data_IF_767067813532
#
_entry.id   IF_767067813532
#
_cell.length_a   1.000
_cell.length_b   1.000
_cell.length_c   1.000
_cell.angle_alpha   90.00
_cell.angle_beta   90.00
_cell.angle_gamma   90.00
#
_symmetry.space_group_name_H-M   'P 1'
#
loop_
_entity.id
_entity.type
_entity.pdbx_description
1 polymer ?
#
# COMPACT_ATOMS: atom_id res chain seq x y z
N UNK A 1 -1.10 -8.83 -6.00
CA UNK A 1 -1.97 -8.03 -4.32
C UNK A 1 -2.97 -9.36 -3.67
N UNK A 2 -4.17 -9.65 -4.73
CA UNK A 2 -5.10 -10.57 -4.52
C UNK A 2 -4.43 -12.35 -3.56
N UNK A 3 -3.61 -12.33 -3.74
CA UNK A 3 -2.72 -14.07 -3.64
C UNK A 3 -2.27 -13.54 -1.97
N UNK A 4 -1.82 -12.70 -1.50
CA UNK A 4 -1.02 -12.90 -0.48
C UNK A 4 -1.28 -13.72 1.26
N UNK A 5 -2.64 -13.38 1.19
CA UNK A 5 -3.07 -14.45 2.26
C UNK A 5 -2.85 -16.08 1.36
N UNK A 6 -3.10 -16.50 0.48
CA UNK A 6 -2.86 -17.47 0.13
C UNK A 6 -1.12 -18.28 -0.07
N UNK A 7 -0.36 -17.24 -0.35
CA UNK A 7 0.82 -17.61 -0.71
C UNK A 7 1.54 -17.36 1.06
N UNK A 8 0.69 -16.87 2.20
CA UNK A 8 1.22 -16.97 3.79
C UNK A 8 0.90 -18.53 3.89
N UNK A 9 -0.32 -19.13 3.70
CA UNK A 9 -0.77 -20.05 4.00
C UNK A 9 0.09 -20.84 3.29
N UNK A 10 0.00 -20.75 2.35
CA UNK A 10 1.10 -22.15 1.47
C UNK A 10 2.34 -22.49 1.96
N UNK A 11 2.92 -21.14 2.22
CA UNK A 11 4.43 -21.06 2.38
C UNK A 11 4.42 -21.98 4.04
N UNK A 12 3.15 -21.57 5.24
CA UNK A 12 3.36 -22.03 6.20
C UNK A 12 3.07 -23.87 6.07
N UNK A 13 2.43 -23.80 5.37
CA UNK A 13 1.84 -25.80 4.95
C UNK A 13 2.75 -26.17 4.68
N UNK A 14 3.95 -25.95 4.01
CA UNK A 14 5.18 -26.48 3.18
C UNK A 14 6.60 -26.11 3.91
N UNK A 15 6.08 -25.69 4.87
CA UNK A 15 7.35 -25.18 6.14
C UNK A 15 8.31 -24.52 6.06
N UNK A 16 7.91 -23.27 4.72
CA UNK A 16 8.55 -22.18 4.50
C UNK A 16 8.43 -21.33 5.37
N UNK A 17 9.35 -21.08 6.07
CA UNK A 17 9.58 -19.76 7.73
C UNK A 17 9.35 -18.35 6.78
N UNK A 18 8.65 -17.40 6.80
CA UNK A 18 8.69 -16.03 6.64
C UNK A 18 9.58 -15.33 7.57
N UNK A 19 10.48 -14.51 6.88
CA UNK A 19 11.21 -14.00 7.41
C UNK A 19 11.21 -12.69 7.95
N UNK A 20 10.25 -11.86 7.24
CA UNK A 20 9.41 -10.40 7.55
C UNK A 20 8.42 -10.35 6.53
N UNK A 21 6.89 -10.32 7.39
CA UNK A 21 5.89 -9.73 6.74
C UNK A 21 5.78 -8.54 7.23
N UNK A 22 6.08 -7.62 6.50
CA UNK A 22 6.09 -6.05 6.28
C UNK A 22 5.12 -5.74 5.51
N UNK A 23 3.41 -5.14 6.52
CA UNK A 23 2.57 -4.63 5.90
C UNK A 23 2.43 -3.31 5.87
N UNK A 24 1.82 -2.28 4.88
CA UNK A 24 1.31 -1.00 4.47
C UNK A 24 0.79 -0.48 4.80
N UNK A 25 -0.01 0.30 5.96
CA UNK A 25 -1.90 0.44 6.27
C UNK A 25 -1.43 2.24 6.17
N UNK A 26 -2.28 2.77 5.54
CA UNK A 26 -2.73 4.30 5.51
C UNK A 26 -3.94 4.90 4.83
N UNK A 27 -3.58 6.21 4.18
CA UNK A 27 -4.67 6.89 3.75
C UNK A 27 -4.01 7.16 2.47
N UNK A 28 -5.15 7.29 1.12
CA UNK A 28 -4.33 8.20 -0.22
C UNK A 28 -5.10 9.59 0.08
N UNK A 29 -4.06 10.63 -0.20
CA UNK A 29 -4.70 11.91 -0.30
C UNK A 29 -4.91 12.90 -1.79
N UNK A 30 -5.90 12.95 -1.71
CA UNK A 30 -6.24 13.65 -2.85
C UNK A 30 -6.27 15.28 -2.40
N UNK A 31 -5.56 15.78 -3.59
CA UNK A 31 -5.30 17.12 -3.49
C UNK A 31 -5.30 18.47 -4.74
N UNK A 32 -5.94 19.24 -4.88
CA UNK A 32 -5.49 19.67 -5.95
C UNK A 32 -3.94 20.19 -6.92
N UNK A 33 -3.71 20.03 -8.09
CA UNK A 33 -2.79 20.02 -8.68
C UNK A 33 -2.12 21.11 -8.66
N UNK A 34 -2.62 22.61 -8.38
CA UNK A 34 -2.13 23.77 -8.36
C UNK A 34 -1.62 24.13 -7.19
N UNK A 35 -2.08 23.52 -5.85
CA UNK A 35 -0.70 23.59 -4.63
C UNK A 35 0.74 22.18 -4.76
N UNK A 36 0.52 22.16 -6.15
CA UNK A 36 1.88 20.86 -6.24
C UNK A 36 2.61 21.62 -7.47
N UNK A 37 2.33 23.12 -7.74
CA UNK A 37 2.96 23.58 -9.14
C UNK A 37 4.24 23.72 -9.51
N UNK A 38 4.72 22.90 -8.00
CA UNK A 38 6.67 23.11 -7.97
C UNK A 38 7.24 21.89 -8.23
N UNK A 39 6.34 20.96 -8.61
CA UNK A 39 6.40 19.66 -8.52
C UNK A 39 5.98 18.68 -10.21
N UNK A 40 6.17 19.64 -10.90
CA UNK A 40 5.68 19.30 -12.27
C UNK A 40 5.60 17.69 -12.92
N UNK A 41 4.44 17.13 -12.20
CA UNK A 41 4.14 15.75 -12.74
C UNK A 41 5.14 14.78 -12.49
N UNK A 42 5.82 14.91 -11.42
CA UNK A 42 7.42 14.41 -10.93
C UNK A 42 6.99 13.38 -9.77
N UNK A 43 7.39 12.25 -9.97
CA UNK A 43 6.95 11.15 -9.15
C UNK A 43 8.07 11.36 -7.61
N UNK A 44 7.36 12.13 -7.06
CA UNK A 44 8.85 12.25 -5.60
C UNK A 44 8.04 11.44 -4.56
N UNK A 45 8.49 11.10 -3.66
CA UNK A 45 8.60 10.17 -2.76
C UNK A 45 9.15 10.61 -1.33
N UNK A 46 8.53 10.92 -0.62
CA UNK A 46 8.91 11.70 0.92
C UNK A 46 8.99 10.36 1.75
N UNK A 47 10.34 10.21 2.89
CA UNK A 47 10.61 9.67 3.72
C UNK A 47 10.72 9.94 4.88
N UNK A 48 9.70 9.50 6.21
CA UNK A 48 10.38 10.00 7.36
C UNK A 48 10.04 8.50 8.54
N UNK A 49 10.78 8.13 9.04
CA UNK A 49 10.89 6.56 9.56
C UNK A 49 10.39 6.22 9.09
N UNK A 50 9.12 5.53 10.11
CA UNK A 50 8.37 4.77 9.02
C UNK A 50 7.29 4.43 7.97
N UNK A 51 7.26 5.99 7.11
CA UNK A 51 6.37 6.79 7.17
C UNK A 51 6.85 6.80 5.69
N UNK A 52 6.21 6.27 4.66
CA UNK A 52 6.31 6.91 2.91
C UNK A 52 4.68 7.51 2.36
N UNK A 53 5.25 9.16 2.12
CA UNK A 53 4.23 9.89 1.39
C UNK A 53 4.77 10.14 -0.37
N UNK A 54 3.91 8.95 -0.76
CA UNK A 54 4.41 9.14 -2.69
C UNK A 54 4.08 7.53 -2.77
N UNK A 55 5.00 7.45 -4.46
CA UNK A 55 4.96 8.60 -5.43
C UNK A 55 3.46 9.30 -5.67
N UNK A 56 3.92 10.93 -5.55
CA UNK A 56 2.62 10.74 -6.35
C UNK A 56 1.80 10.78 -7.34
N UNK A 57 0.77 10.38 -7.52
CA UNK A 57 0.01 10.04 -8.57
C UNK A 57 -0.95 11.13 -8.87
N UNK A 58 -0.70 11.01 -10.87
CA UNK A 58 -1.09 11.95 -11.44
C UNK A 58 -2.33 11.50 -12.29
N UNK A 59 -3.64 11.88 -12.58
CA UNK A 59 -4.81 11.81 -13.37
C UNK A 59 -5.17 10.19 -12.77
N UNK A 60 -5.69 10.32 -12.02
CA UNK A 60 -6.34 8.95 -11.48
C UNK A 60 -7.08 9.55 -10.48
N UNK A 61 -8.15 8.62 -9.93
CA UNK A 61 -9.44 8.65 -9.21
C UNK A 61 -8.42 7.24 -7.93
N UNK A 62 -9.23 7.34 -6.72
CA UNK A 62 -9.46 6.18 -6.11
C UNK A 62 -10.64 5.59 -5.76
N UNK A 63 -10.40 4.04 -5.98
CA UNK A 63 -11.77 3.47 -5.78
C UNK A 63 -11.69 2.50 -4.83
N UNK A 64 -12.98 1.56 -4.79
CA UNK A 64 -12.81 0.97 -4.02
C UNK A 64 -12.34 -0.64 -4.49
N UNK A 65 -11.75 -1.82 -3.82
CA UNK A 65 -11.36 -2.50 -3.99
C UNK A 65 -11.55 -3.61 -3.13
N UNK A 66 -12.57 -4.66 -3.71
CA UNK A 66 -12.61 -5.29 -3.02
C UNK A 66 -11.96 -6.68 -2.89
N UNK A 67 -11.84 -6.99 -0.96
CA UNK A 67 -11.04 -8.40 -0.85
C UNK A 67 -12.54 -9.29 -0.34
N UNK A 68 -12.52 -10.34 -0.09
CA UNK A 68 -13.77 -11.30 0.43
C UNK A 68 -14.31 -11.19 1.47
N UNK A 69 -13.98 -10.30 2.48
CA UNK A 69 -14.82 -9.97 3.99
C UNK A 69 -14.42 -8.37 4.05
N UNK A 70 -13.49 -7.46 3.11
CA UNK A 70 -13.61 -6.10 3.58
C UNK A 70 -13.17 -5.16 2.14
N UNK A 71 -13.09 -4.22 1.95
CA UNK A 71 -13.21 -3.32 0.50
C UNK A 71 -11.57 -2.84 1.53
N UNK A 72 -10.60 -2.13 0.14
CA UNK A 72 -9.87 -0.98 0.99
C UNK A 72 -9.30 -0.50 -0.47
N UNK A 73 -9.05 0.87 -0.25
CA UNK A 73 -8.88 1.88 -1.19
C UNK A 73 -8.02 1.29 -2.11
N UNK A 74 -7.50 1.58 -3.39
CA UNK A 74 -7.18 1.43 -4.67
C UNK A 74 -6.79 2.62 -5.41
N UNK A 75 -5.87 2.30 -6.14
CA UNK A 75 -5.68 4.10 -7.26
C UNK A 75 -5.56 3.22 -8.81
N UNK A 76 -6.78 4.27 -9.15
CA UNK A 76 -6.72 3.98 -10.92
C UNK A 76 -6.24 4.84 -11.70
N UNK A 77 -5.41 4.91 -12.46
CA UNK A 77 -5.07 5.60 -13.48
C UNK A 77 -6.05 6.10 -14.24
N UNK A 78 -5.94 6.77 -15.04
CA UNK A 78 -6.89 7.30 -15.95
C UNK A 78 -6.50 7.68 -17.16
N UNK A 79 -6.01 6.77 -18.31
CA UNK A 79 -4.95 6.42 -19.00
C UNK A 79 -5.31 7.43 -19.86
N UNK A 80 -6.32 7.96 -20.50
CA UNK A 80 -6.87 8.54 -21.64
C UNK A 80 -7.80 9.62 -21.59
N UNK A 81 -8.34 10.03 -21.22
CA UNK A 81 -9.02 11.64 -21.65
C UNK A 81 -9.61 13.15 -20.63
N UNK A 82 -9.62 12.19 -19.12
CA UNK A 82 -9.50 13.52 -18.29
C UNK A 82 -8.53 13.87 -17.38
N UNK A 83 -7.49 15.10 -18.07
CA UNK A 83 -6.86 15.58 -17.08
C UNK A 83 -7.36 15.73 -15.46
N UNK A 84 -6.82 14.98 -14.82
CA UNK A 84 -7.40 15.55 -13.43
C UNK A 84 -6.96 16.73 -12.82
N UNK A 85 -7.46 17.39 -12.09
CA UNK A 85 -6.91 18.85 -11.24
C UNK A 85 -6.41 18.08 -9.92
N UNK A 86 -6.81 16.61 -9.78
CA UNK A 86 -6.46 16.56 -8.38
C UNK A 86 -4.99 15.33 -8.54
N UNK A 87 -3.79 15.19 -7.66
CA UNK A 87 -3.05 14.48 -7.34
C UNK A 87 -3.37 13.55 -6.08
N UNK A 88 -2.98 12.40 -6.23
CA UNK A 88 -3.46 11.62 -5.36
C UNK A 88 -1.78 11.30 -4.69
N UNK A 89 -1.86 11.45 -3.33
CA UNK A 89 -0.24 11.25 -2.72
C UNK A 89 -0.73 9.89 -1.39
N UNK A 90 -0.07 8.55 -1.74
CA UNK A 90 -0.35 7.64 -0.87
C UNK A 90 0.57 7.85 0.22
N UNK A 91 -0.15 7.89 1.69
CA UNK A 91 0.43 8.18 2.69
C UNK A 91 0.22 6.97 3.40
N UNK A 92 1.80 5.76 3.69
CA UNK A 92 1.67 4.93 4.11
C UNK A 92 2.72 4.65 5.50
N UNK A 93 1.91 3.86 6.17
CA UNK A 93 3.06 3.69 7.62
C UNK A 93 3.06 2.17 7.38
N UNK A 94 4.36 1.66 7.47
CA UNK A 94 5.24 0.54 7.60
C UNK A 94 4.74 -0.10 8.95
N UNK A 95 3.99 -1.27 9.18
CA UNK A 95 4.22 -1.82 9.86
C UNK A 95 4.94 -2.99 9.83
N UNK A 96 6.05 -3.40 10.76
CA UNK A 96 6.92 -4.94 10.89
C UNK A 96 6.30 -5.26 12.06
N UNK A 97 5.34 -6.78 11.79
CA UNK A 97 5.06 -7.33 12.90
C UNK A 97 4.36 -8.74 12.23
N UNK A 98 4.81 -9.52 13.27
CA UNK A 98 4.32 -11.04 13.26
C UNK A 98 3.04 -11.75 13.12
N UNK A 99 2.09 -10.63 13.55
CA UNK A 99 0.53 -10.85 13.00
C UNK A 99 0.08 -9.64 11.87
N UNK A 100 1.01 -8.79 11.11
CA UNK A 100 1.29 -7.37 10.01
C UNK A 100 -0.60 -8.14 9.51
N UNK A 101 -0.55 -9.45 9.19
CA UNK A 101 -1.96 -9.57 8.53
C UNK A 101 -3.47 -9.50 9.22
N UNK A 102 -3.20 -9.98 10.40
CA UNK A 102 -4.75 -9.98 11.25
C UNK A 102 -4.64 -8.47 11.33
N UNK A 103 -3.34 -7.25 11.92
CA UNK A 103 -3.68 -5.90 12.02
C UNK A 103 -4.20 -5.22 10.80
N UNK A 104 -3.59 -5.36 9.52
CA UNK A 104 -4.46 -4.80 8.21
C UNK A 104 -5.69 -5.12 8.24
N UNK A 105 -6.27 -6.85 8.78
CA UNK A 105 -7.42 -7.07 8.51
C UNK A 105 -8.29 -6.27 9.60
N UNK A 106 -8.32 -6.28 10.44
CA UNK A 106 -8.45 -5.81 11.71
C UNK A 106 -9.11 -3.89 11.51
N UNK A 107 -7.95 -3.49 11.22
CA UNK A 107 -8.16 -1.89 10.47
C UNK A 107 -9.32 -1.84 9.42
N UNK A 108 -8.91 -2.52 8.60
CA UNK A 108 -9.77 -2.95 7.08
C UNK A 108 -11.68 -2.85 7.79
N UNK A 109 -11.99 -3.69 8.42
CA UNK A 109 -12.97 -3.94 8.87
C UNK A 109 -13.56 -3.26 9.91
N UNK A 110 -12.85 -3.04 10.86
CA UNK A 110 -13.22 -1.53 11.46
C UNK A 110 -13.65 -0.22 10.95
N UNK A 111 -12.65 -0.12 9.93
CA UNK A 111 -13.13 0.96 9.06
C UNK A 111 -14.53 0.66 8.76
N UNK A 112 -15.01 -0.25 7.97
CA UNK A 112 -16.02 -0.65 7.36
C UNK A 112 -17.41 -0.60 8.66
N UNK A 113 -16.84 -0.97 9.68
CA UNK A 113 -18.34 -0.82 10.72
C UNK A 113 -18.34 0.43 10.89
N UNK A 114 -17.33 1.43 11.02
CA UNK A 114 -17.56 2.87 11.75
C UNK A 114 -18.29 3.59 10.87
N UNK A 115 -17.69 3.24 9.35
CA UNK A 115 -18.28 4.04 8.25
C UNK A 115 -19.76 3.85 7.53
N UNK A 116 -20.05 2.71 7.96
CA UNK A 116 -20.92 1.86 7.31
C UNK A 116 -20.72 1.70 5.44
N UNK A 117 -19.94 1.92 4.93
CA UNK A 117 -18.97 2.01 3.33
C UNK A 117 -18.18 1.00 3.32
N UNK A 118 -17.43 0.68 2.45
CA UNK A 118 -16.60 0.21 1.75
C UNK A 118 -15.60 0.53 1.92
N UNK A 119 -14.93 2.30 1.43
CA UNK A 119 -14.03 2.88 2.10
C UNK A 119 -14.55 4.64 2.50
N UNK A 120 -14.09 4.63 3.72
CA UNK A 120 -13.92 6.31 4.45
C UNK A 120 -13.76 7.44 3.35
N UNK A 121 -14.56 8.17 2.77
CA UNK A 121 -13.61 9.46 2.19
C UNK A 121 -14.46 10.71 2.85
N UNK A 122 -13.36 11.78 3.49
CA UNK A 122 -13.13 12.71 3.92
C UNK A 122 -12.46 13.66 4.05
N UNK A 123 -13.35 14.65 4.29
CA UNK A 123 -11.91 15.79 4.45
C UNK A 123 -10.80 15.88 5.53
N UNK A 124 -9.52 16.21 5.25
CA UNK A 124 -8.59 16.26 6.39
C UNK A 124 -8.88 17.16 7.68
N UNK A 125 -9.17 18.17 7.23
CA UNK A 125 -9.96 18.95 8.36
C UNK A 125 -11.11 18.67 9.39
N UNK A 126 -12.07 17.53 8.55
CA UNK A 126 -12.68 16.42 9.50
C UNK A 126 -11.88 15.60 10.67
N UNK A 127 -11.04 15.15 9.81
CA UNK A 127 -9.93 14.25 10.83
C UNK A 127 -9.30 14.93 11.77
N UNK A 128 -8.89 16.51 11.26
CA UNK A 128 -7.61 16.99 12.50
C UNK A 128 -8.54 17.43 13.66
N UNK A 129 -9.99 17.40 13.11
CA UNK A 129 -10.99 18.28 14.45
C UNK A 129 -11.30 16.98 15.21
N UNK A 130 -10.95 15.63 15.00
CA UNK A 130 -11.58 14.50 15.84
C UNK A 130 -13.00 14.51 15.15
N UNK A 131 -13.83 14.98 14.16
CA UNK A 131 -14.57 14.66 14.10
C UNK A 131 -14.92 13.89 12.69
N UNK A 132 -13.99 12.75 12.72
CA UNK A 132 -14.33 11.83 11.24
C UNK A 132 -14.31 10.21 11.91
N UNK A 133 -15.25 9.65 11.30
CA UNK A 133 -16.11 8.61 11.78
C UNK A 133 -14.61 7.83 12.28
N UNK A 134 -13.51 7.74 11.39
CA UNK A 134 -12.46 7.02 11.77
C UNK A 134 -11.35 7.47 12.79
N UNK A 135 -11.55 8.72 13.32
CA UNK A 135 -10.81 9.54 14.58
C UNK A 135 -10.48 8.92 15.69
N UNK A 136 -11.43 7.77 15.63
CA UNK A 136 -11.64 6.78 16.85
C UNK A 136 -10.43 5.28 17.09
N UNK A 137 -9.55 5.44 15.80
CA UNK A 137 -8.71 4.54 15.66
C UNK A 137 -7.60 5.01 15.58
N UNK A 138 -6.98 4.36 16.61
CA UNK A 138 -5.89 4.99 17.09
C UNK A 138 -4.34 5.17 16.23
N UNK A 139 -4.37 3.81 15.06
CA UNK A 139 -3.53 3.67 14.30
C UNK A 139 -3.74 4.93 13.17
N UNK A 140 -4.96 5.77 13.23
CA UNK A 140 -4.63 6.75 12.26
C UNK A 140 -4.29 8.45 13.53
N UNK A 141 -3.59 7.89 14.48
CA UNK A 141 -2.79 9.37 15.38
C UNK A 141 -1.86 9.40 14.48
N UNK A 142 -1.25 8.58 14.07
CA UNK A 142 0.36 8.57 13.09
C UNK A 142 0.18 9.27 11.64
N UNK A 143 -0.89 8.61 11.09
CA UNK A 143 -1.14 8.90 9.81
C UNK A 143 -1.88 10.68 9.79
N UNK A 144 -2.35 10.88 10.67
CA UNK A 144 -2.70 12.39 11.06
C UNK A 144 -1.56 13.41 11.46
N UNK A 145 -0.35 12.97 11.80
CA UNK A 145 1.25 13.50 12.56
C UNK A 145 1.76 13.49 10.86
N UNK A 146 1.86 12.62 10.42
CA UNK A 146 2.27 12.71 9.11
C UNK A 146 1.33 13.58 8.00
N UNK A 147 0.07 13.82 7.85
CA UNK A 147 -0.71 14.63 7.32
C UNK A 147 -0.02 16.14 7.47
N UNK A 148 0.11 16.67 9.01
CA UNK A 148 0.80 17.95 9.84
C UNK A 148 2.03 17.75 8.99
N UNK A 149 3.23 17.09 9.14
CA UNK A 149 4.44 17.12 8.49
C UNK A 149 4.37 17.58 7.11
N UNK A 150 3.20 16.58 5.74
CA UNK A 150 3.39 16.83 4.69
C UNK A 150 2.74 18.37 4.27
N UNK A 151 1.56 18.84 5.24
CA UNK A 151 1.53 20.01 4.95
C UNK A 151 2.36 21.15 5.22
N UNK A 152 3.90 20.67 5.30
CA UNK A 152 5.06 21.72 5.45
C UNK A 152 5.53 21.78 3.95
N UNK A 153 5.30 20.99 3.37
CA UNK A 153 5.82 20.84 1.86
C UNK A 153 4.52 20.77 0.70
N UNK A 154 3.50 20.82 0.95
CA UNK A 154 2.38 20.10 0.37
C UNK A 154 1.15 21.86 0.69
N UNK A 155 1.15 23.21 0.21
CA UNK A 155 0.43 23.88 0.48
C UNK A 155 -0.93 23.58 0.16
N UNK A 156 -1.97 24.44 1.08
CA UNK A 156 -2.98 24.41 2.05
C UNK A 156 -3.65 22.48 2.05
N UNK A 157 -3.11 22.34 2.17
CA UNK A 157 -3.33 20.05 2.50
C UNK A 157 -4.44 20.24 3.61
N UNK A 158 -3.85 20.79 4.36
CA UNK A 158 -5.15 20.10 5.53
C UNK A 158 -6.50 21.02 5.61
N UNK A 159 -6.53 21.98 4.94
CA UNK A 159 -7.85 22.65 4.58
C UNK A 159 -8.51 22.33 3.08
N UNK A 160 -8.15 21.92 2.23
CA UNK A 160 -8.36 21.69 1.07
C UNK A 160 -8.42 20.54 0.72
N UNK A 161 -7.20 19.37 1.36
CA UNK A 161 -7.15 18.12 1.12
C UNK A 161 -8.39 17.44 1.13
N UNK A 162 -8.43 16.07 0.91
CA UNK A 162 -9.05 14.83 1.54
C UNK A 162 -8.45 13.89 1.18
N UNK A 163 -9.01 12.75 2.44
CA UNK A 163 -8.36 11.49 2.53
C UNK A 163 -9.46 10.33 1.88
N UNK A 164 -8.77 9.16 2.12
CA UNK A 164 -9.45 8.15 1.47
C UNK A 164 -8.55 6.74 2.29
N UNK A 165 -9.56 6.13 3.06
CA UNK A 165 -8.84 4.99 3.98
C UNK A 165 -10.01 3.93 4.04
N UNK A 166 -8.95 2.32 3.92
CA UNK A 166 -8.04 2.29 4.55
C UNK A 166 -7.59 2.20 2.95
N UNK A 167 -6.42 2.41 3.06
CA UNK A 167 -5.47 2.31 1.91
C UNK A 167 -4.56 1.19 2.73
N UNK A 168 -4.41 -0.09 2.01
CA UNK A 168 -3.68 -1.28 2.59
C UNK A 168 -2.88 -1.36 1.41
N UNK A 169 -1.28 -2.05 1.65
CA UNK A 169 -0.78 -2.36 0.70
C UNK A 169 0.02 -4.17 1.35
N UNK A 170 -1.01 -5.29 0.76
CA UNK A 170 -0.45 -6.63 1.36
C UNK A 170 0.99 -6.20 0.95
N UNK A 171 2.01 -6.96 1.48
CA UNK A 171 3.31 -7.52 1.08
C UNK A 171 3.02 -9.09 1.25
N UNK A 172 3.13 -9.94 -0.06
CA UNK A 172 3.68 -11.38 -0.12
C UNK A 172 4.51 -11.60 1.20
N UNK A 173 4.42 -12.70 1.65
CA UNK A 173 5.54 -12.98 2.50
C UNK A 173 7.28 -12.92 1.61
N UNK A 174 8.07 -13.05 2.23
CA UNK A 174 9.24 -12.99 1.88
C UNK A 174 10.05 -14.43 2.02
N UNK A 175 10.17 -14.94 0.80
CA UNK A 175 11.36 -16.40 1.68
C UNK A 175 13.03 -16.22 1.22
N UNK A 176 13.23 -16.49 1.75
CA UNK A 176 15.00 -16.21 1.66
C UNK A 176 15.27 -17.72 0.18
N UNK A 177 15.82 -17.02 -0.12
CA UNK A 177 16.48 -17.79 -1.46
C UNK A 177 17.80 -18.17 -1.89
N UNK A 178 18.02 -19.50 -2.62
CA UNK A 178 19.80 -19.39 -3.45
C UNK A 178 19.30 -18.14 -4.33
N UNK A 179 21.03 -18.13 -4.54
CA UNK A 179 21.73 -16.72 -6.15
C UNK A 179 20.67 -17.82 -7.08
N UNK A 180 20.26 -19.10 -7.07
CA UNK A 180 19.44 -19.64 -8.36
C UNK A 180 18.02 -19.31 -8.01
N UNK A 181 17.22 -18.74 -7.11
CA UNK A 181 16.21 -18.77 -7.00
C UNK A 181 15.17 -20.15 -6.47
N UNK A 182 15.99 -20.83 -5.78
CA UNK A 182 15.74 -21.79 -5.35
C UNK A 182 15.33 -21.87 -4.07
N UNK A 183 14.10 -22.12 -3.39
CA UNK A 183 13.54 -22.40 -2.16
C UNK A 183 14.74 -23.05 -0.79
N UNK A 184 14.49 -23.63 0.21
CA UNK A 184 15.12 -24.38 1.22
C UNK A 184 14.68 -25.89 0.80
N UNK A 185 13.65 -25.69 0.02
CA UNK A 185 12.89 -26.72 -0.28
C UNK A 185 13.25 -27.13 -2.10
N UNK A 186 14.07 -28.73 -2.01
CA UNK A 186 14.98 -28.99 -3.44
C UNK A 186 13.69 -28.78 -4.33
N UNK A 187 13.92 -28.60 -5.14
CA UNK A 187 13.26 -28.60 -6.42
C UNK A 187 11.76 -27.26 -6.85
N UNK A 188 11.87 -26.26 -5.52
CA UNK A 188 10.64 -25.29 -5.12
C UNK A 188 11.49 -23.98 -5.48
N UNK A 189 11.41 -23.25 -6.56
CA UNK A 189 12.05 -22.02 -7.04
C UNK A 189 10.79 -20.98 -7.15
N UNK A 190 10.89 -19.32 -6.41
CA UNK A 190 10.13 -18.43 -6.44
C UNK A 190 10.63 -17.45 -7.18
N UNK A 191 9.70 -16.23 -8.12
CA UNK A 191 9.86 -15.35 -8.89
C UNK A 191 9.22 -14.28 -8.19
N UNK A 192 9.27 -12.93 -8.25
CA UNK A 192 8.71 -12.13 -8.06
C UNK A 192 8.74 -11.46 -6.67
N UNK A 193 7.87 -10.85 -6.30
CA UNK A 193 7.69 -10.20 -5.37
C UNK A 193 7.87 -11.12 -3.34
N UNK A 194 7.41 -12.11 -3.59
CA UNK A 194 7.55 -13.10 -2.98
C UNK A 194 9.33 -13.57 -2.91
N UNK A 195 9.86 -13.32 -4.18
CA UNK A 195 11.65 -13.42 -3.71
C UNK A 195 12.27 -12.09 -3.75
N UNK A 196 11.33 -11.17 -2.91
CA UNK A 196 12.28 -9.82 -2.24
C UNK A 196 12.24 -8.62 -3.61
N UNK A 197 11.79 -8.61 -4.53
CA UNK A 197 11.69 -8.16 -5.81
C UNK A 197 10.52 -7.70 -6.43
N UNK A 198 10.29 -5.85 -6.78
CA UNK A 198 8.62 -5.81 -6.84
C UNK A 198 9.29 -5.29 -8.67
N UNK A 199 7.62 -5.27 -9.65
CA UNK A 199 7.99 -4.92 -10.64
C UNK A 199 7.77 -6.20 -12.12
N UNK A 200 6.56 -5.93 -12.71
CA UNK A 200 7.06 -7.05 -13.76
C UNK A 200 7.62 -7.52 -14.18
N UNK A 201 8.42 -6.10 -15.09
CA UNK A 201 10.04 -6.60 -15.86
C UNK A 201 10.90 -7.76 -14.70
N UNK A 202 10.86 -6.83 -13.64
CA UNK A 202 12.23 -7.70 -12.52
C UNK A 202 11.38 -9.51 -12.04
N UNK A 203 9.93 -9.42 -12.03
CA UNK A 203 9.46 -10.52 -11.60
C UNK A 203 9.69 -11.62 -13.12
N UNK A 204 9.31 -11.30 -14.62
CA UNK A 204 9.42 -11.48 -15.29
C UNK A 204 11.14 -12.79 -16.06
N UNK A 205 11.77 -11.79 -15.35
CA UNK A 205 13.25 -11.83 -15.26
C UNK A 205 13.95 -12.74 -14.29
N UNK A 206 13.11 -12.95 -13.05
CA UNK A 206 13.57 -14.30 -12.39
C UNK A 206 12.68 -15.01 -12.69
N UNK A 207 11.14 -15.14 -13.11
CA UNK A 207 10.74 -16.11 -13.69
C UNK A 207 11.78 -16.97 -15.44
N UNK A 208 12.13 -16.12 -15.80
CA UNK A 208 13.36 -17.02 -17.01
C UNK A 208 14.15 -17.46 -15.85
N UNK A 209 14.84 -16.94 -15.27
CA UNK A 209 16.25 -17.12 -14.34
C UNK A 209 15.53 -18.63 -13.68
N UNK A 210 14.76 -18.71 -12.91
CA UNK A 210 13.90 -19.83 -11.80
C UNK A 210 13.85 -20.72 -12.89
N UNK A 211 13.40 -20.70 -14.44
CA UNK A 211 13.03 -21.58 -15.24
C UNK A 211 14.47 -22.41 -15.96
N UNK A 212 15.19 -22.04 -16.23
CA UNK A 212 16.17 -21.87 -16.59
C UNK A 212 17.07 -23.04 -15.32
N UNK A 213 16.88 -22.50 -14.13
CA UNK A 213 17.36 -23.22 -13.25
C UNK A 213 16.92 -24.37 -13.02
N UNK A 214 15.91 -24.88 -13.52
CA UNK A 214 14.79 -25.46 -12.88
C UNK A 214 15.24 -26.95 -13.98
N UNK A 215 15.06 -26.26 -15.44
CA UNK A 215 15.24 -27.51 -16.69
C UNK A 215 17.07 -27.66 -16.66
N UNK A 216 17.66 -26.84 -16.27
CA UNK A 216 19.14 -27.31 -16.08
C UNK A 216 19.53 -28.62 -15.30
N UNK A 217 18.48 -28.91 -14.47
CA UNK A 217 18.76 -29.90 -13.50
C UNK A 217 18.01 -31.07 -14.27
#
# INVERSE_FOLDING_TARGET
RSGWRWCSEFFNHIGIVDTDTNVKYGAYIDISSKNLSNYNNSAITLYKNNITAGPFLWNGSIIPEDHVDMAICSFRSNENRWKSDKVTIPLMCEISHKDGYEEIDRIAKLTFILTNDRICRERISTLMSGKSKVSVLKEFDIIKDAMKDLSNVVDDLLESGSFSVPAIVPLPPKVKLGTNLETEIPGLYLAGESAGISGLLAASVMGIIAGENLIGK
#
